data_IF_390261705258
#
_entry.id   IF_390261705258
#
_cell.length_a   1.000
_cell.length_b   1.000
_cell.length_c   1.000
_cell.angle_alpha   90.00
_cell.angle_beta   90.00
_cell.angle_gamma   90.00
#
_symmetry.space_group_name_H-M   'P 1'
#
loop_
_entity.id
_entity.type
_entity.pdbx_description
1 polymer ?
#
# COMPACT_ATOMS: atom_id res chain seq x y z
N UNK A 1 29.13 -2.31 -24.32
CA UNK A 1 27.72 -2.07 -24.39
C UNK A 1 26.34 -2.27 -23.67
N UNK A 2 25.85 -1.44 -23.15
CA UNK A 2 25.02 -2.33 -22.12
C UNK A 2 23.32 -2.52 -23.08
N UNK A 3 23.37 -3.62 -23.78
CA UNK A 3 22.46 -3.48 -24.97
C UNK A 3 20.92 -4.07 -24.04
N UNK A 4 20.16 -3.33 -23.26
CA UNK A 4 19.30 -3.56 -23.17
C UNK A 4 18.58 -2.23 -21.81
N UNK A 5 17.56 -2.22 -21.14
CA UNK A 5 17.37 -1.39 -19.54
C UNK A 5 17.85 -2.33 -18.82
N UNK A 6 18.48 -1.21 -17.29
CA UNK A 6 18.84 -1.44 -16.67
C UNK A 6 18.22 -0.85 -15.36
N UNK A 7 17.36 -1.55 -14.51
CA UNK A 7 17.30 -1.23 -13.56
C UNK A 7 17.76 -1.56 -11.91
N UNK A 8 18.55 -0.92 -11.00
CA UNK A 8 18.89 -0.91 -9.67
C UNK A 8 17.89 -0.45 -9.12
N UNK A 9 18.04 -1.61 -7.96
CA UNK A 9 17.15 -1.60 -6.49
C UNK A 9 17.95 -1.21 -5.64
N UNK A 10 17.05 -0.72 -4.38
CA UNK A 10 17.35 0.21 -3.29
C UNK A 10 18.47 -1.12 -2.27
N UNK A 11 19.01 -2.11 -2.47
CA UNK A 11 19.69 -3.17 -2.21
C UNK A 11 21.04 -3.47 -3.16
N UNK A 12 21.00 -2.63 -3.91
CA UNK A 12 21.72 -2.95 -5.50
C UNK A 12 21.77 -4.10 -5.83
N UNK A 13 20.77 -4.84 -5.71
CA UNK A 13 20.58 -5.75 -7.08
C UNK A 13 20.59 -4.82 -8.60
N UNK A 14 20.99 -5.26 -9.29
CA UNK A 14 20.78 -5.08 -10.59
C UNK A 14 19.68 -6.31 -11.88
N UNK A 15 18.61 -5.45 -12.20
CA UNK A 15 18.09 -6.07 -13.55
C UNK A 15 18.29 -5.94 -14.69
N UNK A 16 18.58 -6.23 -15.48
CA UNK A 16 18.36 -6.04 -16.86
C UNK A 16 17.51 -6.46 -17.94
N UNK A 17 16.68 -6.61 -19.03
CA UNK A 17 15.98 -7.00 -20.17
C UNK A 17 15.73 -5.88 -21.13
N UNK A 18 15.38 -6.51 -22.38
CA UNK A 18 15.51 -5.79 -23.58
C UNK A 18 14.11 -5.08 -23.66
N UNK A 19 14.55 -3.73 -24.52
CA UNK A 19 13.27 -2.77 -24.30
C UNK A 19 12.19 -3.53 -25.54
N UNK A 20 10.97 -3.63 -25.15
CA UNK A 20 9.81 -4.19 -26.31
C UNK A 20 9.69 -2.96 -26.90
N UNK A 21 9.85 -3.02 -28.28
CA UNK A 21 9.44 -2.10 -29.37
C UNK A 21 7.74 -1.63 -29.04
N UNK A 22 7.82 -0.24 -29.03
CA UNK A 22 6.07 0.29 -28.85
C UNK A 22 5.78 0.29 -27.37
N UNK A 23 6.33 -0.35 -26.48
CA UNK A 23 5.84 -0.61 -24.94
C UNK A 23 6.74 0.47 -23.90
N UNK A 24 6.36 0.41 -23.00
CA UNK A 24 6.71 1.41 -21.78
C UNK A 24 7.83 0.35 -21.26
N UNK A 25 8.84 0.64 -20.27
CA UNK A 25 9.83 0.54 -19.41
C UNK A 25 9.18 -0.82 -18.64
N UNK A 26 8.25 -0.55 -17.87
CA UNK A 26 7.30 -1.67 -16.97
C UNK A 26 6.76 -2.65 -18.09
N UNK A 27 5.96 -2.32 -19.42
CA UNK A 27 6.09 -3.60 -20.12
C UNK A 27 6.90 -4.30 -20.72
N UNK A 28 8.15 -3.72 -20.97
CA UNK A 28 9.13 -4.39 -21.28
C UNK A 28 9.70 -5.44 -20.11
N UNK A 29 9.71 -4.96 -18.75
CA UNK A 29 9.92 -5.69 -17.68
C UNK A 29 9.10 -6.83 -17.15
N UNK A 30 8.13 -6.72 -17.42
CA UNK A 30 6.44 -7.76 -17.23
C UNK A 30 6.89 -9.22 -18.36
N UNK A 31 7.15 -8.49 -20.02
CA UNK A 31 7.47 -9.20 -20.94
C UNK A 31 8.78 -10.14 -20.92
N UNK A 32 9.57 -10.08 -20.08
CA UNK A 32 10.85 -10.62 -19.54
C UNK A 32 10.60 -11.72 -18.65
N UNK A 33 9.60 -11.33 -17.82
CA UNK A 33 9.21 -11.98 -16.59
C UNK A 33 9.85 -11.60 -15.59
N UNK A 34 9.74 -10.30 -15.39
CA UNK A 34 10.15 -9.52 -14.29
C UNK A 34 9.22 -8.55 -14.13
N UNK A 35 9.32 -8.67 -12.03
CA UNK A 35 8.47 -7.99 -11.34
C UNK A 35 8.80 -6.69 -11.21
N UNK A 36 8.26 -5.55 -11.73
CA UNK A 36 8.31 -4.22 -10.66
C UNK A 36 7.25 -3.47 -10.03
N UNK A 37 7.09 -2.74 -9.47
CA UNK A 37 5.89 -1.96 -8.18
C UNK A 37 5.21 -1.38 -9.24
N UNK A 38 4.14 -1.58 -9.28
CA UNK A 38 2.95 -0.74 -10.43
C UNK A 38 1.40 -0.90 -9.34
N UNK A 39 0.40 -0.18 -9.97
CA UNK A 39 -0.81 -0.16 -10.27
C UNK A 39 -1.64 0.16 -11.40
N UNK A 40 -1.39 1.40 -11.31
CA UNK A 40 -2.70 2.38 -12.39
C UNK A 40 -2.28 2.40 -13.72
N UNK A 41 -0.97 1.99 -14.33
CA UNK A 41 -0.18 1.93 -15.54
C UNK A 41 -0.90 3.15 -16.51
N UNK A 42 -0.90 4.39 -15.64
CA UNK A 42 -1.42 5.83 -16.34
C UNK A 42 -0.46 7.11 -15.96
N UNK A 43 0.58 6.47 -15.47
CA UNK A 43 1.30 7.65 -14.56
C UNK A 43 0.72 8.26 -13.03
N UNK A 44 -0.36 7.71 -12.63
CA UNK A 44 -1.38 8.57 -11.34
C UNK A 44 -0.48 8.26 -10.12
N UNK A 45 -0.71 7.14 -9.80
CA UNK A 45 -0.34 6.73 -8.69
C UNK A 45 0.86 6.52 -8.20
N UNK A 46 1.89 6.90 -9.44
CA UNK A 46 3.45 6.62 -8.76
C UNK A 46 4.36 5.66 -8.57
N UNK A 47 3.27 4.15 -7.74
CA UNK A 47 3.79 3.36 -7.38
C UNK A 47 4.83 2.97 -8.19
N UNK A 48 5.20 3.28 -9.54
CA UNK A 48 6.42 2.85 -10.18
C UNK A 48 7.37 3.65 -10.86
N UNK A 49 7.32 4.59 -9.48
CA UNK A 49 8.50 5.68 -9.49
C UNK A 49 9.89 4.94 -9.59
N UNK A 50 10.65 5.79 -10.21
CA UNK A 50 12.45 5.45 -10.49
C UNK A 50 12.74 6.65 -10.86
N UNK A 51 13.43 6.54 -10.26
CA UNK A 51 15.08 7.96 -10.13
C UNK A 51 16.37 7.25 -11.60
N UNK A 52 16.22 8.15 -12.42
CA UNK A 52 17.82 8.46 -13.80
C UNK A 52 18.38 8.61 -12.30
N UNK A 53 20.18 8.50 -13.35
CA UNK A 53 21.27 8.55 -12.62
C UNK A 53 21.26 10.10 -12.67
N UNK A 54 20.73 11.60 -13.50
CA UNK A 54 20.78 12.63 -13.43
C UNK A 54 20.00 13.12 -12.32
N UNK A 55 19.27 12.24 -11.72
CA UNK A 55 18.00 12.72 -10.69
C UNK A 55 16.85 12.93 -11.03
N UNK A 56 16.40 13.09 -12.72
CA UNK A 56 15.35 13.21 -12.89
C UNK A 56 14.19 12.08 -12.49
N UNK A 57 12.83 12.48 -12.03
CA UNK A 57 11.90 10.83 -11.77
C UNK A 57 11.19 10.69 -12.84
N UNK A 58 11.03 9.24 -13.05
CA UNK A 58 10.06 9.01 -14.04
C UNK A 58 9.04 7.86 -13.33
N UNK A 59 8.37 7.60 -14.22
CA UNK A 59 6.90 6.59 -13.82
C UNK A 59 6.85 5.11 -14.70
N UNK A 60 7.61 4.11 -14.58
CA UNK A 60 8.48 3.51 -15.76
C UNK A 60 7.09 2.28 -16.50
N UNK A 61 5.83 3.31 -15.89
CA UNK A 61 4.53 2.65 -16.49
C UNK A 61 4.45 3.21 -17.60
N UNK A 62 4.75 4.70 -18.17
CA UNK A 62 4.32 5.51 -19.50
C UNK A 62 6.05 6.01 -19.76
N UNK A 63 6.80 5.50 -18.99
CA UNK A 63 7.82 5.72 -20.20
C UNK A 63 8.31 4.89 -21.18
N UNK A 64 8.68 5.53 -21.94
CA UNK A 64 9.07 4.65 -23.42
C UNK A 64 10.31 3.72 -23.18
N UNK A 65 10.04 2.41 -23.96
CA UNK A 65 10.73 1.42 -23.55
C UNK A 65 12.28 1.68 -24.45
N UNK A 66 13.46 1.76 -23.65
CA UNK A 66 14.66 2.06 -24.93
C UNK A 66 16.12 1.85 -24.57
N UNK A 67 17.15 1.22 -25.50
CA UNK A 67 17.90 0.69 -25.11
C UNK A 67 19.05 1.53 -24.45
N UNK A 68 19.75 1.22 -23.15
CA UNK A 68 20.69 2.26 -22.51
C UNK A 68 19.87 3.01 -21.07
N UNK A 69 18.48 2.53 -21.27
CA UNK A 69 17.93 3.20 -20.28
C UNK A 69 18.41 2.55 -18.75
N UNK A 70 18.61 3.54 -18.09
CA UNK A 70 18.97 3.44 -16.12
C UNK A 70 18.33 4.26 -15.70
N UNK A 71 17.55 3.31 -14.55
CA UNK A 71 16.86 3.74 -13.26
C UNK A 71 16.90 3.22 -12.25
N UNK A 72 17.00 3.48 -10.60
CA UNK A 72 16.83 3.26 -9.43
C UNK A 72 15.56 3.01 -9.10
N UNK A 73 15.16 2.38 -8.38
CA UNK A 73 13.65 2.30 -8.03
C UNK A 73 14.15 1.94 -5.82
N UNK A 74 13.29 2.76 -5.33
CA UNK A 74 13.63 2.68 -3.71
C UNK A 74 12.98 1.73 -3.04
N UNK A 75 13.19 0.91 -3.73
CA UNK A 75 12.63 -0.83 -2.82
C UNK A 75 13.43 -1.90 -3.31
N UNK A 76 13.40 -2.93 -2.19
CA UNK A 76 14.00 -4.04 -2.94
C UNK A 76 13.49 -4.81 -4.03
N UNK A 77 14.34 -5.87 -4.58
CA UNK A 77 13.86 -7.26 -5.47
C UNK A 77 13.18 -8.16 -5.04
N UNK A 78 12.70 -8.39 -3.77
CA UNK A 78 12.73 -9.03 -3.05
C UNK A 78 11.29 -8.92 -2.30
N UNK A 79 11.17 -7.00 -1.95
CA UNK A 79 9.71 -6.23 -1.50
C UNK A 79 8.47 -6.58 -2.99
N UNK A 80 8.73 -7.02 -3.97
CA UNK A 80 7.87 -6.74 -4.64
C UNK A 80 7.64 -8.12 -4.86
N UNK A 81 6.30 -8.29 -4.84
CA UNK A 81 5.90 -9.84 -4.91
C UNK A 81 4.19 -9.13 -5.92
N UNK A 82 4.07 -10.16 -7.18
CA UNK A 82 3.33 -10.34 -8.35
C UNK A 82 1.53 -10.01 -7.51
N UNK A 83 0.78 -8.89 -7.50
CA UNK A 83 -0.14 -9.03 -7.43
C UNK A 83 -1.25 -10.02 -7.22
N UNK A 84 -2.01 -10.70 -6.76
CA UNK A 84 -2.93 -11.32 -6.27
C UNK A 84 -4.19 -11.65 -6.04
N UNK A 85 -5.41 -11.97 -6.62
CA UNK A 85 -6.80 -12.14 -6.39
C UNK A 85 -7.12 -12.99 -5.34
N UNK A 86 -8.21 -12.72 -4.56
CA UNK A 86 -8.86 -13.33 -3.36
C UNK A 86 -9.96 -13.04 -3.46
N UNK A 87 -11.03 -14.20 -3.44
CA UNK A 87 -12.20 -13.71 -2.66
C UNK A 87 -12.41 -13.11 -1.16
N UNK A 88 -13.17 -12.50 -0.72
CA UNK A 88 -13.28 -12.04 0.36
C UNK A 88 -15.00 -12.00 1.06
N UNK A 89 -15.42 -12.23 2.03
CA UNK A 89 -16.57 -11.51 2.69
C UNK A 89 -16.14 -10.31 3.82
N UNK A 90 -17.57 -9.64 4.11
CA UNK A 90 -17.52 -8.60 5.35
C UNK A 90 -17.52 -9.23 6.10
N UNK A 91 -16.68 -9.01 7.52
CA UNK A 91 -17.09 -9.54 8.73
C UNK A 91 -18.05 -8.71 9.44
N UNK A 92 -17.73 -7.10 9.49
CA UNK A 92 -18.24 -6.27 9.90
C UNK A 92 -18.04 -5.27 9.64
N UNK A 93 -18.95 -4.02 9.54
CA UNK A 93 -18.23 -2.31 9.72
C UNK A 93 -19.12 -1.84 10.15
N UNK A 94 -18.04 -0.62 10.50
CA UNK A 94 -18.75 0.44 11.62
C UNK A 94 -18.48 1.88 11.03
N UNK A 95 -18.71 3.08 11.72
CA UNK A 95 -18.21 4.22 11.79
C UNK A 95 -17.59 4.53 13.24
N UNK A 96 -15.40 4.69 13.02
CA UNK A 96 -15.04 5.06 13.71
C UNK A 96 -14.84 6.50 14.26
N UNK A 97 -15.51 7.27 13.52
CA UNK A 97 -15.32 9.06 13.79
C UNK A 97 -16.74 9.17 12.98
N UNK A 98 -17.12 10.82 12.67
CA UNK A 98 -17.95 11.48 11.26
C UNK A 98 -17.50 11.35 9.88
N UNK A 99 -16.36 11.07 9.98
CA UNK A 99 -15.68 11.22 8.51
C UNK A 99 -14.86 9.30 8.17
N UNK A 100 -15.02 8.65 8.75
CA UNK A 100 -14.23 7.45 8.86
C UNK A 100 -14.72 6.30 9.02
N UNK A 101 -15.28 5.10 8.06
CA UNK A 101 -15.63 3.66 8.11
C UNK A 101 -14.43 3.00 8.32
N UNK A 102 -14.57 1.68 9.31
CA UNK A 102 -13.82 0.89 9.55
C UNK A 102 -14.82 -0.25 8.55
N UNK A 103 -13.96 -1.13 7.65
CA UNK A 103 -14.35 -2.40 7.23
C UNK A 103 -13.54 -3.78 7.32
N UNK A 104 -14.03 -4.53 8.16
CA UNK A 104 -13.20 -6.00 9.08
C UNK A 104 -13.73 -7.04 7.99
N UNK A 105 -12.87 -7.73 7.68
CA UNK A 105 -12.72 -8.77 6.52
C UNK A 105 -12.39 -9.94 6.22
N UNK A 106 -12.82 -10.99 6.25
CA UNK A 106 -11.37 -12.00 5.83
C UNK A 106 -11.48 -12.67 4.48
N UNK A 107 -10.43 -13.14 4.23
CA UNK A 107 -9.63 -13.69 3.02
C UNK A 107 -10.15 -14.94 2.89
N UNK A 108 -10.35 -15.73 2.13
CA UNK A 108 -10.58 -17.01 1.14
C UNK A 108 -9.05 -18.04 1.88
N UNK A 109 -7.83 -16.77 1.46
CA UNK A 109 -6.54 -17.47 1.48
C UNK A 109 -5.92 -16.03 1.89
N UNK A 110 -5.25 -16.27 3.13
CA UNK A 110 -3.58 -15.58 3.27
C UNK A 110 -3.38 -14.84 2.10
N UNK A 111 -3.15 -13.46 2.67
CA UNK A 111 -2.41 -12.04 1.34
C UNK A 111 -1.53 -11.73 2.04
N UNK A 112 0.30 -12.76 1.90
CA UNK A 112 1.10 -11.86 2.36
C UNK A 112 1.72 -10.17 1.85
N UNK A 113 1.95 -9.16 2.87
CA UNK A 113 2.05 -8.04 2.66
C UNK A 113 3.07 -7.40 3.17
N UNK A 114 3.57 -6.58 3.10
CA UNK A 114 4.61 -5.67 4.08
C UNK A 114 3.54 -4.55 4.79
N UNK A 115 3.57 -4.59 6.06
CA UNK A 115 2.73 -3.32 6.14
C UNK A 115 3.37 -2.12 5.65
N UNK A 116 1.70 -1.03 5.30
CA UNK A 116 2.33 0.39 4.52
C UNK A 116 1.02 0.00 3.59
N UNK A 117 1.22 -1.40 2.81
CA UNK A 117 0.52 -1.62 1.45
C UNK A 117 -0.40 -1.90 1.39
N UNK A 118 -1.07 -1.39 0.08
CA UNK A 118 -2.53 -1.42 0.18
C UNK A 118 -3.01 -2.52 -0.95
N UNK A 119 -4.59 -2.62 -1.55
CA UNK A 119 -5.00 -3.46 -1.84
C UNK A 119 -6.39 -2.30 -3.16
N UNK A 120 -6.44 -3.43 -3.81
CA UNK A 120 -7.69 -2.89 -4.97
C UNK A 120 -8.89 -3.70 -4.32
N UNK A 121 -10.01 -3.71 -4.01
CA UNK A 121 -11.20 -4.03 -3.43
C UNK A 121 -12.40 -4.09 -4.30
N UNK A 122 -13.28 -4.31 -4.56
CA UNK A 122 -14.20 -4.37 -6.04
C UNK A 122 -15.12 -4.99 -5.02
N UNK A 123 -16.22 -4.08 -4.56
CA UNK A 123 -17.36 -4.10 -3.95
C UNK A 123 -19.04 -4.43 -4.43
N UNK A 124 -19.85 -4.78 -4.57
CA UNK A 124 -21.25 -5.62 -4.97
C UNK A 124 -21.63 -4.31 -5.09
N UNK A 125 -22.30 -3.83 -7.07
CA UNK A 125 -22.35 -2.57 -6.89
C UNK A 125 -22.53 -1.19 -6.74
N UNK A 126 -20.51 -1.21 -7.34
CA UNK A 126 -19.75 -0.12 -7.11
C UNK A 126 -18.80 -0.28 -8.06
N UNK A 127 -18.68 0.47 -8.98
CA UNK A 127 -18.17 0.87 -10.23
C UNK A 127 -16.34 1.04 -10.21
N UNK A 128 -15.89 -0.46 -10.56
CA UNK A 128 -14.18 -0.61 -10.53
C UNK A 128 -14.26 -0.73 -8.93
N UNK A 129 -12.72 -1.06 -9.09
CA UNK A 129 -11.97 -1.26 -7.94
C UNK A 129 -11.86 -0.17 -7.06
N UNK A 130 -11.45 0.38 -6.24
CA UNK A 130 -11.18 0.91 -5.20
C UNK A 130 -10.07 0.86 -4.88
N UNK A 131 -8.68 1.73 -4.39
CA UNK A 131 -7.49 1.44 -3.55
C UNK A 131 -7.72 1.33 -1.71
N UNK A 132 -7.26 0.35 -1.21
CA UNK A 132 -7.36 0.89 0.30
C UNK A 132 -5.98 0.27 0.92
N UNK A 133 -5.36 1.49 1.50
CA UNK A 133 -4.38 0.87 2.52
C UNK A 133 -4.84 0.03 4.10
N UNK A 134 -4.16 -1.19 3.97
CA UNK A 134 -4.12 -2.32 4.98
C UNK A 134 -3.69 -1.51 6.47
N UNK A 135 -4.91 -1.88 7.37
CA UNK A 135 -4.46 -1.56 8.79
C UNK A 135 -4.47 -2.45 9.55
N UNK A 136 -4.29 -3.25 9.01
CA UNK A 136 -4.06 -4.81 10.12
C UNK A 136 -2.43 -5.00 9.96
N UNK A 137 -2.02 -5.80 10.55
CA UNK A 137 -0.39 -5.75 10.82
C UNK A 137 -0.85 -7.81 9.88
N UNK A 138 0.37 -8.27 9.75
CA UNK A 138 0.75 -8.83 8.44
C UNK A 138 0.13 -10.69 9.26
N UNK A 139 0.47 -10.40 10.54
CA UNK A 139 0.18 -12.03 11.42
C UNK A 139 -1.90 -11.68 11.95
N UNK A 140 -2.00 -11.15 11.57
CA UNK A 140 -3.45 -10.68 11.81
C UNK A 140 -4.61 -11.66 11.10
N UNK A 141 -5.57 -12.68 11.53
CA UNK A 141 -6.11 -13.36 10.99
C UNK A 141 -6.84 -12.72 9.40
N UNK A 142 -7.69 -11.46 10.32
CA UNK A 142 -9.02 -10.24 10.17
C UNK A 142 -7.98 -9.37 9.51
N UNK A 143 -8.74 -8.96 8.38
CA UNK A 143 -7.94 -7.83 7.30
C UNK A 143 -8.67 -6.57 7.76
N UNK A 144 -8.67 -5.41 7.62
CA UNK A 144 -8.68 -3.97 8.00
C UNK A 144 -8.76 -2.92 7.13
N UNK A 145 -9.57 -2.27 6.32
CA UNK A 145 -9.76 -1.21 5.71
C UNK A 145 -10.52 0.16 6.95
N UNK A 146 -9.32 1.50 6.41
CA UNK A 146 -10.35 2.62 6.54
C UNK A 146 -10.47 3.37 5.57
N UNK A 147 -12.23 3.65 5.71
CA UNK A 147 -12.13 4.31 4.40
C UNK A 147 -13.00 5.50 4.47
N UNK A 148 -13.04 6.59 3.80
CA UNK A 148 -13.01 7.85 4.18
C UNK A 148 -14.50 8.01 3.79
N UNK A 149 -15.55 8.46 4.59
CA UNK A 149 -17.03 8.74 4.37
C UNK A 149 -17.33 10.12 3.31
N UNK A 150 -17.01 10.01 1.89
CA UNK A 150 -17.19 11.36 1.41
C UNK A 150 -18.13 11.01 0.87
N UNK A 151 -19.21 12.26 1.18
CA UNK A 151 -20.66 12.75 0.84
C UNK A 151 -21.42 12.44 -0.28
N UNK A 152 -22.18 11.21 -0.65
CA UNK A 152 -22.66 11.17 -2.35
C UNK A 152 -21.18 9.92 -3.28
N UNK A 153 -20.60 9.82 -1.98
CA UNK A 153 -19.23 8.78 -2.98
C UNK A 153 -19.91 7.27 -2.77
N UNK A 154 -19.85 6.53 -3.74
CA UNK A 154 -20.28 5.19 -3.88
C UNK A 154 -19.77 4.33 -2.74
N UNK A 155 -18.89 4.33 -1.90
CA UNK A 155 -18.32 3.65 -0.78
C UNK A 155 -18.85 3.80 -0.18
N UNK A 156 -19.50 5.05 0.63
CA UNK A 156 -20.14 5.55 1.66
C UNK A 156 -21.39 5.18 1.60
N UNK A 157 -22.17 5.35 0.28
CA UNK A 157 -23.67 4.96 0.23
C UNK A 157 -23.87 3.23 0.27
N UNK A 158 -22.76 2.42 -0.03
CA UNK A 158 -22.51 1.16 -0.05
C UNK A 158 -22.63 1.01 1.69
N UNK A 159 -21.59 1.43 2.22
CA UNK A 159 -21.60 1.27 3.88
C UNK A 159 -22.96 1.69 4.84
N UNK A 160 -23.33 2.61 4.37
CA UNK A 160 -24.94 3.09 4.81
C UNK A 160 -25.99 2.95 4.54
N UNK A 161 -26.03 1.77 3.51
CA UNK A 161 -27.17 1.53 2.86
C UNK A 161 -27.42 0.33 2.41
N UNK A 162 -26.41 -0.88 2.37
CA UNK A 162 -26.82 -1.65 1.26
C UNK A 162 -25.57 -2.53 1.98
N UNK A 163 -24.43 -2.15 2.71
CA UNK A 163 -23.69 -3.41 2.96
C UNK A 163 -24.02 -4.54 4.30
N UNK A 164 -23.85 -5.68 4.25
CA UNK A 164 -24.22 -6.39 4.97
C UNK A 164 -22.77 -7.67 5.53
N UNK A 165 -22.89 -7.76 6.95
CA UNK A 165 -22.24 -8.86 7.20
C UNK A 165 -22.09 -10.07 5.95
N UNK A 166 -21.06 -11.14 5.85
CA UNK A 166 -20.85 -12.01 4.31
C UNK A 166 -21.40 -11.31 3.27
N UNK A 167 -21.64 -10.41 2.97
CA UNK A 167 -21.02 -9.76 1.46
C UNK A 167 -19.96 -10.00 1.14
N UNK A 168 -20.02 -10.27 -0.22
CA UNK A 168 -18.96 -11.17 -1.15
C UNK A 168 -18.57 -10.06 -1.59
N UNK A 169 -16.84 -10.12 -2.13
CA UNK A 169 -16.44 -9.21 -2.58
C UNK A 169 -14.78 -9.60 -2.95
N UNK A 170 -14.03 -8.78 -3.68
CA UNK A 170 -12.80 -9.29 -4.40
C UNK A 170 -11.49 -8.35 -3.81
N UNK A 171 -10.64 -8.51 -3.76
CA UNK A 171 -9.50 -7.99 -3.33
C UNK A 171 -8.32 -8.18 -4.28
N UNK A 172 -7.92 -7.55 -5.13
CA UNK A 172 -6.38 -7.97 -5.56
C UNK A 172 -5.53 -6.84 -4.81
N UNK A 173 -4.52 -7.14 -4.74
CA UNK A 173 -3.08 -7.30 -4.11
C UNK A 173 -1.50 -8.15 -3.44
N UNK A 174 -0.53 -7.84 -2.87
CA UNK A 174 -0.62 -6.48 -2.49
C UNK A 174 -0.28 -5.34 -3.94
N UNK A 175 -0.17 -4.08 -3.02
CA UNK A 175 0.51 -2.90 -4.01
C UNK A 175 0.88 -1.87 -3.08
N UNK A 176 1.84 -1.01 -3.50
CA UNK A 176 2.71 0.24 -3.28
C UNK A 176 3.36 -0.22 -2.58
N UNK A 177 4.69 0.50 -3.20
CA UNK A 177 6.24 0.87 -2.01
C UNK A 177 5.85 1.45 -1.12
N UNK A 178 5.12 2.11 -0.59
CA UNK A 178 5.40 2.36 1.43
C UNK A 178 5.11 1.52 1.93
N UNK A 179 5.64 1.24 2.86
CA UNK A 179 5.79 -0.07 3.65
C UNK A 179 6.97 0.31 4.53
N UNK A 180 6.76 -0.22 5.56
CA UNK A 180 7.85 -0.33 6.74
C UNK A 180 9.38 -0.75 6.45
N UNK A 181 10.11 -0.18 6.43
CA UNK A 181 11.48 -0.73 5.95
C UNK A 181 12.36 -0.93 7.53
N UNK A 182 12.95 -1.89 7.50
CA UNK A 182 13.76 -2.43 8.62
C UNK A 182 14.89 -1.58 8.34
N UNK A 183 15.73 -1.20 9.38
CA UNK A 183 16.85 -0.19 9.29
C UNK A 183 16.58 0.50 10.85
N UNK A 184 17.80 0.57 10.83
CA UNK A 184 17.74 1.58 12.46
C UNK A 184 17.60 2.70 12.78
N UNK A 185 17.31 3.53 11.87
CA UNK A 185 16.98 4.70 12.42
C UNK A 185 15.85 4.98 12.64
N UNK A 186 15.68 6.44 13.34
CA UNK A 186 14.27 6.78 13.98
C UNK A 186 13.50 6.94 12.77
N UNK A 187 12.60 6.72 13.31
CA UNK A 187 11.39 7.28 12.50
C UNK A 187 10.23 8.01 12.77
N UNK A 188 10.28 9.01 12.13
CA UNK A 188 8.47 10.23 12.24
C UNK A 188 7.96 9.81 11.16
N UNK A 189 6.23 9.46 11.78
CA UNK A 189 5.44 8.86 10.67
C UNK A 189 4.00 10.78 10.89
N UNK A 190 4.01 10.92 9.88
CA UNK A 190 3.15 12.10 9.56
C UNK A 190 1.73 11.80 8.97
N UNK A 191 0.90 11.87 9.35
CA UNK A 191 -0.48 11.24 9.14
C UNK A 191 -1.37 12.21 9.53
N UNK A 192 -2.79 11.70 8.13
CA UNK A 192 -3.92 12.85 7.80
C UNK A 192 -4.77 12.17 7.18
N UNK A 193 -6.35 12.30 8.24
CA UNK A 193 -7.49 10.98 8.38
C UNK A 193 -7.03 10.10 8.09
N UNK A 194 -7.53 9.11 6.91
CA UNK A 194 -7.48 7.63 7.01
C UNK A 194 -6.30 7.08 6.28
N UNK A 195 -5.20 8.69 6.13
CA UNK A 195 -3.83 8.38 6.02
C UNK A 195 -3.04 7.96 6.93
N UNK A 196 -4.29 7.33 8.39
CA UNK A 196 -3.48 7.07 9.56
C UNK A 196 -3.86 5.03 9.43
N UNK A 197 -4.67 4.54 8.08
CA UNK A 197 -4.39 3.10 8.04
C UNK A 197 -3.13 2.64 8.01
N UNK A 198 -2.33 2.86 6.70
CA UNK A 198 -1.25 2.36 7.03
C UNK A 198 0.38 2.46 8.02
N UNK A 199 -0.06 3.40 8.52
CA UNK A 199 0.79 3.74 9.57
C UNK A 199 0.34 3.03 11.02
N UNK A 200 -1.06 2.40 10.48
CA UNK A 200 -1.73 1.27 11.80
C UNK A 200 -0.71 0.14 11.15
N UNK A 201 -0.60 -0.40 10.19
CA UNK A 201 -0.32 -1.55 9.99
C UNK A 201 1.31 -1.97 10.42
N UNK A 202 1.85 -0.64 10.06
CA UNK A 202 3.16 -0.43 10.10
C UNK A 202 3.95 -0.74 11.22
N UNK A 203 2.71 0.09 12.49
CA UNK A 203 2.95 0.42 13.89
C UNK A 203 2.80 -1.16 14.30
N UNK A 204 1.71 -1.70 13.96
CA UNK A 204 1.77 -3.20 14.51
C UNK A 204 2.64 -4.53 14.17
N UNK A 205 3.46 -4.26 12.79
CA UNK A 205 4.11 -4.84 12.32
C UNK A 205 5.54 -4.57 12.68
N UNK A 206 5.89 -3.11 13.12
CA UNK A 206 7.37 -3.39 13.87
C UNK A 206 7.76 -4.42 14.91
N UNK A 207 9.01 -4.73 14.78
CA UNK A 207 9.51 -5.21 15.93
C UNK A 207 10.18 -4.69 16.78
N UNK A 208 9.37 -4.62 18.12
CA UNK A 208 9.29 -3.95 19.36
C UNK A 208 10.38 -4.08 19.92
N UNK A 209 10.97 -5.00 20.23
CA UNK A 209 12.44 -5.43 20.83
C UNK A 209 13.84 -4.83 19.50
N UNK A 210 13.81 -4.56 18.98
CA UNK A 210 14.89 -4.28 17.28
C UNK A 210 14.70 -2.26 16.95
N UNK A 211 13.40 -1.94 17.13
CA UNK A 211 12.94 -1.05 17.23
C UNK A 211 13.46 0.53 17.51
N UNK A 212 14.56 1.37 16.65
CA UNK A 212 14.67 2.91 17.43
C UNK A 212 13.21 3.48 17.53
N UNK A 213 13.82 4.74 18.42
CA UNK A 213 12.48 5.89 18.84
C UNK A 213 11.52 6.29 17.64
N UNK A 214 10.47 6.18 18.04
CA UNK A 214 9.39 6.78 16.66
C UNK A 214 8.95 7.49 17.62
N UNK A 215 8.14 8.50 16.49
CA UNK A 215 6.88 9.55 16.92
C UNK A 215 6.04 9.65 15.98
N UNK A 216 5.18 9.75 16.13
CA UNK A 216 3.60 9.98 14.97
C UNK A 216 3.05 11.24 15.34
N UNK A 217 3.08 12.17 14.08
CA UNK A 217 2.19 13.20 13.99
C UNK A 217 0.55 13.04 13.17
N UNK A 218 -0.05 13.31 13.69
CA UNK A 218 -1.15 12.98 13.50
C UNK A 218 -2.33 14.32 13.34
N UNK A 219 -2.84 14.21 11.85
CA UNK A 219 -3.58 15.56 11.57
C UNK A 219 -5.00 15.29 11.55
N UNK A 220 -6.29 16.11 11.96
CA UNK A 220 -7.25 15.75 11.20
C UNK A 220 -8.15 17.28 10.79
N UNK A 221 -8.62 17.15 10.32
CA UNK A 221 -10.01 18.43 9.22
C UNK A 221 -10.35 19.23 11.09
N UNK A 222 -10.88 18.49 11.56
CA UNK A 222 -11.86 18.59 12.24
C UNK A 222 -11.39 17.55 13.69
N UNK A 223 -11.96 18.03 15.16
CA UNK A 223 -12.00 17.63 16.27
C UNK A 223 -12.56 15.88 15.89
N UNK A 224 -14.20 16.43 15.11
CA UNK A 224 -15.00 15.32 14.99
C UNK A 224 -14.57 14.23 14.32
N UNK A 225 -13.74 14.43 13.23
CA UNK A 225 -12.64 13.61 12.53
C UNK A 225 -12.07 12.79 13.18
N UNK A 226 -11.61 12.50 14.27
CA UNK A 226 -10.32 11.82 14.95
C UNK A 226 -10.27 10.57 15.38
N UNK A 227 -10.04 9.66 15.20
CA UNK A 227 -10.33 7.95 15.17
C UNK A 227 -9.02 7.37 15.50
N UNK A 228 -9.13 6.16 16.10
CA UNK A 228 -7.86 5.28 16.50
C UNK A 228 -7.11 6.07 17.40
N UNK A 229 -7.64 6.66 18.39
CA UNK A 229 -6.90 7.68 19.21
C UNK A 229 -6.58 6.69 20.38
N UNK A 230 -7.25 5.88 21.24
CA UNK A 230 -7.27 4.80 21.98
C UNK A 230 -6.27 3.79 21.42
N UNK A 231 -6.39 3.04 20.08
CA UNK A 231 -5.78 2.53 20.26
C UNK A 231 -4.66 2.62 20.09
N UNK A 232 -4.31 3.66 19.57
CA UNK A 232 -2.70 4.48 19.24
C UNK A 232 -2.24 4.72 20.57
N UNK A 233 -2.67 5.10 22.01
CA UNK A 233 -2.25 5.22 22.92
C UNK A 233 -1.95 3.66 24.08
N UNK A 234 -2.85 2.54 23.47
CA UNK A 234 -2.20 1.21 24.06
C UNK A 234 -1.14 1.06 23.19
N UNK A 235 -0.84 1.15 21.71
CA UNK A 235 0.44 0.95 20.87
C UNK A 235 1.22 1.55 21.79
N UNK A 236 1.69 2.98 22.11
CA UNK A 236 2.83 3.67 22.47
C UNK A 236 2.60 3.62 23.82
N UNK A 237 1.85 2.93 24.76
CA UNK A 237 1.93 2.38 26.34
C UNK A 237 2.96 1.18 26.20
N UNK A 238 2.31 0.08 25.18
CA UNK A 238 3.13 -0.99 24.94
C UNK A 238 4.49 -0.58 24.41
N UNK A 239 4.71 0.33 23.27
CA UNK A 239 5.98 -0.02 23.30
C UNK A 239 7.30 1.07 24.51
N UNK A 240 6.33 1.64 25.15
CA UNK A 240 7.30 2.02 26.37
C UNK A 240 7.84 1.20 27.60
N UNK A 241 6.78 0.49 27.61
CA UNK A 241 7.11 -0.46 28.83
C UNK A 241 7.88 -1.76 28.38
N UNK A 242 8.14 -2.27 26.54
CA UNK A 242 9.46 -3.04 27.07
C UNK A 242 10.47 -2.14 26.48
N UNK A 243 10.37 -0.87 26.42
CA UNK A 243 11.74 -0.19 26.29
C UNK A 243 12.65 0.18 27.52
#
# INVERSE_FOLDING_TARGET
>A
MMDGISITFADGEVMSFAPTPGGSVLTSAEQAGNALAHSCREGTCRTCVARRPNGDEVLLCVEPAQSGFEAVVPYRRADVSPPTLRRANINSFQKLSRSVWEIRYRLQFPLPFLPGQFVEATFPGIDGPRRFSMANGPAEAEQILHVRDIPGGAMADYLATRAKPQDAFTVRGPFGIFYLRANPKPKLFVAGGTGLAPIIAMLRGIDRLSSPPLSLVLGFADEQDAYGIDQLKVLANDYRSRS
#
